data_IF_388726054327
#
_entry.id   IF_388726054327
#
_cell.length_a   1.000
_cell.length_b   1.000
_cell.length_c   1.000
_cell.angle_alpha   90.00
_cell.angle_beta   90.00
_cell.angle_gamma   90.00
#
_symmetry.space_group_name_H-M   'P 1'
#
loop_
_entity.id
_entity.type
_entity.pdbx_description
1 polymer ?
#
# COMPACT_ATOMS: atom_id res chain seq x y z
N UNK A 1 6.03 -2.36 4.99
CA UNK A 1 6.62 -1.22 6.27
C UNK A 1 7.27 -0.19 4.77
N UNK A 2 6.73 1.27 4.93
CA UNK A 2 7.11 2.47 3.72
C UNK A 2 8.33 3.30 4.63
N UNK A 3 9.58 3.32 4.47
CA UNK A 3 9.79 4.57 5.28
C UNK A 3 11.13 5.64 4.11
N UNK A 4 10.22 6.63 3.61
CA UNK A 4 10.02 7.79 3.44
C UNK A 4 11.94 8.23 3.40
N UNK A 5 12.53 8.16 4.53
CA UNK A 5 13.83 8.83 5.02
C UNK A 5 15.00 7.84 4.41
N UNK A 6 14.80 6.67 4.58
CA UNK A 6 15.48 5.60 3.88
C UNK A 6 15.31 5.37 2.48
N UNK A 7 13.99 5.46 1.96
CA UNK A 7 13.53 5.73 0.58
C UNK A 7 13.54 4.03 0.60
N UNK A 8 12.91 2.74 1.85
CA UNK A 8 12.70 2.11 1.52
C UNK A 8 11.63 1.14 1.64
N UNK A 9 11.26 -0.34 1.14
CA UNK A 9 10.36 -0.90 1.46
C UNK A 9 10.36 -2.31 2.01
N UNK A 10 9.37 -2.16 3.39
CA UNK A 10 9.81 -4.26 3.94
C UNK A 10 8.51 -4.51 4.00
N UNK A 11 8.63 -5.74 3.76
CA UNK A 11 7.41 -6.86 3.84
C UNK A 11 7.12 -7.53 5.19
N UNK A 12 6.27 -7.11 6.18
CA UNK A 12 5.91 -8.51 7.18
C UNK A 12 5.11 -9.67 7.04
N UNK A 13 5.06 -10.69 7.15
CA UNK A 13 4.28 -11.56 6.98
C UNK A 13 3.84 -12.01 8.64
N UNK A 14 2.41 -11.96 9.22
CA UNK A 14 2.12 -12.90 10.70
C UNK A 14 2.90 -12.36 11.42
N UNK A 15 3.56 -11.16 11.40
CA UNK A 15 4.39 -10.11 12.24
C UNK A 15 5.77 -10.01 12.47
N UNK A 16 6.04 -11.21 11.57
CA UNK A 16 7.84 -11.46 11.06
C UNK A 16 7.96 -10.86 9.61
N UNK A 17 9.62 -10.34 10.12
CA UNK A 17 9.57 -9.58 9.11
C UNK A 17 9.91 -10.28 7.81
N UNK A 18 9.69 -10.29 6.73
CA UNK A 18 10.08 -11.34 5.29
C UNK A 18 11.97 -11.06 5.00
N UNK A 19 12.47 -12.42 4.83
CA UNK A 19 14.13 -12.33 4.06
C UNK A 19 13.90 -12.58 2.53
N UNK A 20 15.11 -12.07 1.82
CA UNK A 20 15.49 -12.53 0.68
C UNK A 20 16.29 -13.67 0.88
N UNK A 21 16.57 -14.61 -0.41
CA UNK A 21 17.77 -15.69 -0.14
C UNK A 21 19.19 -15.32 0.78
N UNK A 22 19.35 -14.00 0.50
CA UNK A 22 20.54 -13.77 0.85
C UNK A 22 20.60 -12.91 2.55
N UNK A 23 19.28 -13.13 3.10
CA UNK A 23 19.01 -12.47 4.58
C UNK A 23 19.02 -11.22 4.83
N UNK A 24 18.53 -10.64 3.43
CA UNK A 24 18.52 -9.08 3.48
C UNK A 24 16.85 -8.63 3.73
N UNK A 25 16.48 -7.79 4.66
CA UNK A 25 14.88 -7.77 5.26
C UNK A 25 14.64 -6.17 4.58
N UNK A 26 15.01 -6.05 3.86
CA UNK A 26 14.95 -5.01 2.82
C UNK A 26 14.74 -5.41 1.40
N UNK A 27 13.37 -5.38 0.76
CA UNK A 27 12.75 -5.70 -0.15
C UNK A 27 13.02 -4.59 -1.14
N UNK A 28 12.83 -3.64 -1.39
CA UNK A 28 13.36 -2.27 -2.36
C UNK A 28 13.81 -1.27 -1.62
N UNK A 29 14.98 -1.05 -2.11
CA UNK A 29 16.03 0.31 -1.99
C UNK A 29 15.86 1.25 -2.82
N UNK A 30 16.07 2.77 -2.21
CA UNK A 30 16.66 3.80 -3.32
C UNK A 30 14.98 4.06 -3.90
N UNK A 31 13.89 3.67 -3.92
CA UNK A 31 12.72 3.90 -4.45
C UNK A 31 12.48 5.32 -4.66
N UNK A 32 11.75 6.01 -5.70
CA UNK A 32 11.00 7.18 -5.91
C UNK A 32 9.86 7.30 -6.07
N UNK A 33 9.20 8.20 -5.68
CA UNK A 33 7.47 8.25 -5.98
C UNK A 33 7.14 7.96 -7.74
N UNK A 34 7.79 8.20 -9.03
CA UNK A 34 8.38 8.12 -10.15
C UNK A 34 7.81 6.67 -10.80
N UNK A 35 8.10 5.73 -9.37
CA UNK A 35 8.56 4.41 -10.02
C UNK A 35 7.67 3.57 -9.73
N UNK A 36 6.41 3.80 -9.24
CA UNK A 36 5.24 3.47 -8.85
C UNK A 36 4.27 3.42 -10.21
N UNK A 37 4.02 2.31 -10.47
CA UNK A 37 2.79 2.07 -11.40
C UNK A 37 1.40 1.53 -10.72
N UNK A 38 0.41 2.49 -10.69
CA UNK A 38 -0.62 1.61 -9.65
C UNK A 38 -1.66 0.50 -10.87
N UNK A 39 -1.55 -0.46 -10.01
CA UNK A 39 -2.22 -1.96 -10.67
C UNK A 39 -3.76 -2.06 -10.37
N UNK A 40 -4.54 -2.28 -11.35
CA UNK A 40 -5.94 -3.29 -10.72
C UNK A 40 -6.34 -3.26 -12.35
N UNK A 41 -6.05 -4.96 -12.78
CA UNK A 41 -6.56 -5.24 -13.85
C UNK A 41 -6.13 -5.27 -15.18
N UNK A 42 -6.34 -6.87 -15.88
CA UNK A 42 -5.91 -6.97 -17.30
C UNK A 42 -6.35 -6.00 -18.36
N UNK A 43 -5.03 -5.52 -18.46
CA UNK A 43 -5.10 -4.79 -20.40
C UNK A 43 -3.64 -5.03 -20.69
N UNK A 44 -3.47 -4.76 -22.10
CA UNK A 44 -2.10 -5.08 -22.46
C UNK A 44 -1.51 -3.41 -22.28
N UNK A 45 -0.65 -3.61 -21.99
CA UNK A 45 -0.16 -1.72 -21.53
C UNK A 45 -0.01 -0.93 -19.92
N UNK A 46 -0.32 -1.97 -19.05
CA UNK A 46 0.10 -1.49 -18.01
C UNK A 46 -0.51 0.08 -17.31
N UNK A 47 -1.42 0.62 -18.27
CA UNK A 47 -2.26 1.90 -17.68
C UNK A 47 -3.74 1.55 -17.33
N UNK A 48 -3.73 1.71 -16.07
CA UNK A 48 -4.77 1.97 -15.39
C UNK A 48 -5.63 3.37 -15.86
N UNK A 49 -6.39 3.43 -16.48
CA UNK A 49 -7.63 4.39 -16.67
C UNK A 49 -9.00 4.47 -15.72
N UNK A 50 -8.87 5.19 -14.03
CA UNK A 50 -9.95 5.48 -13.10
C UNK A 50 -10.72 6.47 -14.16
N UNK A 51 -11.98 5.98 -13.95
CA UNK A 51 -13.09 7.12 -14.27
C UNK A 51 -13.23 7.85 -13.34
N UNK A 52 -12.42 8.34 -12.41
CA UNK A 52 -12.48 9.48 -11.67
C UNK A 52 -13.41 10.91 -12.49
N UNK A 53 -14.01 11.95 -11.51
CA UNK A 53 -14.49 13.24 -12.40
C UNK A 53 -13.05 13.83 -12.70
N UNK A 54 -13.14 14.67 -13.28
CA UNK A 54 -11.77 15.49 -14.31
C UNK A 54 -11.04 16.07 -12.98
N UNK A 55 -11.53 16.64 -11.84
CA UNK A 55 -10.75 17.13 -10.63
C UNK A 55 -10.61 15.95 -9.90
N UNK A 56 -10.81 15.08 -9.69
CA UNK A 56 -10.38 13.45 -9.02
C UNK A 56 -9.19 13.19 -9.81
N UNK A 57 -9.19 12.91 -10.92
CA UNK A 57 -8.29 12.53 -12.02
C UNK A 57 -6.89 13.30 -12.05
N UNK A 58 -7.06 14.53 -11.66
CA UNK A 58 -5.89 15.31 -11.69
C UNK A 58 -5.28 15.47 -10.80
N UNK A 59 -6.16 15.90 -9.46
CA UNK A 59 -5.43 15.59 -7.91
C UNK A 59 -5.29 14.11 -7.82
N UNK A 60 -5.41 12.69 -8.36
CA UNK A 60 -5.02 11.65 -8.40
C UNK A 60 -3.65 11.30 -8.96
N UNK A 61 -3.16 11.57 -9.67
CA UNK A 61 -2.28 11.81 -11.03
C UNK A 61 -1.07 12.85 -10.71
N UNK A 62 -1.81 13.83 -9.43
CA UNK A 62 -0.61 14.74 -8.66
C UNK A 62 0.10 13.92 -7.68
N UNK A 63 -0.81 13.33 -6.52
CA UNK A 63 -0.97 12.45 -5.56
C UNK A 63 0.01 11.59 -6.04
N UNK A 64 0.30 10.81 -7.27
CA UNK A 64 0.73 9.54 -7.78
C UNK A 64 2.69 10.34 -8.14
N UNK A 65 2.20 10.98 -8.75
CA UNK A 65 3.49 11.70 -9.77
C UNK A 65 4.40 12.37 -8.19
N UNK A 66 3.90 12.14 -7.02
CA UNK A 66 4.45 12.64 -5.89
C UNK A 66 4.76 11.98 -4.66
N UNK A 67 4.16 11.57 -4.34
CA UNK A 67 3.56 10.10 -3.69
C UNK A 67 3.42 8.50 -3.68
N UNK A 68 3.56 7.88 -2.50
CA UNK A 68 2.83 6.17 -3.16
C UNK A 68 1.83 6.14 -2.50
N UNK A 69 1.03 5.18 -2.80
CA UNK A 69 -0.79 4.92 -2.67
C UNK A 69 -0.53 3.07 -2.44
N UNK A 70 -1.25 2.89 -1.56
CA UNK A 70 -1.46 1.17 -1.99
C UNK A 70 -1.97 1.08 -2.75
N UNK A 71 -1.46 0.12 -3.28
CA UNK A 71 -2.55 -0.89 -5.04
C UNK A 71 -2.48 -2.23 -3.91
N UNK A 72 -4.04 -2.87 -4.63
CA UNK A 72 -4.02 -4.70 -4.75
C UNK A 72 -4.26 -5.15 -6.32
N UNK A 73 -3.98 -6.39 -6.46
CA UNK A 73 -4.53 -7.06 -7.43
C UNK A 73 -5.05 -8.43 -7.06
N UNK A 74 -6.59 -8.23 -7.35
CA UNK A 74 -7.28 -9.77 -7.51
C UNK A 74 -7.46 -10.44 -8.56
N UNK A 75 -7.21 -11.88 -8.54
CA UNK A 75 -8.11 -12.53 -9.73
C UNK A 75 -8.97 -12.83 -9.75
N UNK A 76 -10.00 -13.63 -10.93
CA UNK A 76 -11.55 -13.85 -10.67
C UNK A 76 -11.67 -14.89 -9.49
N UNK A 77 -12.81 -14.11 -8.42
CA UNK A 77 -13.57 -14.60 -7.62
C UNK A 77 -12.75 -15.06 -6.11
N UNK A 78 -11.31 -14.07 -6.41
CA UNK A 78 -10.85 -13.67 -4.90
C UNK A 78 -11.18 -12.89 -4.30
N UNK A 79 -11.22 -12.85 -2.69
CA UNK A 79 -11.43 -11.76 -2.04
C UNK A 79 -10.63 -11.43 -1.03
N UNK A 80 -10.63 -10.06 -0.83
CA UNK A 80 -9.72 -9.67 0.45
C UNK A 80 -9.91 -8.90 1.37
N UNK A 81 -9.90 -8.96 2.50
CA UNK A 81 -9.97 -7.83 3.49
C UNK A 81 -9.01 -7.10 3.78
N UNK A 82 -9.16 -5.70 3.80
CA UNK A 82 -7.78 -4.62 3.83
C UNK A 82 -8.44 -3.84 5.17
N UNK A 83 -7.62 -3.43 5.82
CA UNK A 83 -7.14 -2.66 6.75
C UNK A 83 -6.51 -1.75 6.62
N UNK A 84 -6.67 -0.35 6.70
CA UNK A 84 -5.56 0.47 6.26
C UNK A 84 -5.89 0.76 7.88
N UNK A 85 -6.41 1.15 8.64
CA UNK A 85 -6.15 1.32 10.20
C UNK A 85 -6.47 2.32 10.55
N UNK A 86 -7.39 2.41 10.69
CA UNK A 86 -8.62 3.65 10.76
C UNK A 86 -8.56 3.72 12.28
N UNK A 87 -8.93 2.24 12.75
CA UNK A 87 -8.75 1.82 14.43
C UNK A 87 -7.74 0.89 14.45
N UNK A 88 -6.36 1.50 14.92
CA UNK A 88 -5.31 1.16 15.32
C UNK A 88 -5.23 -0.29 15.92
N UNK A 89 -6.41 -0.71 17.29
CA UNK A 89 -6.72 -1.64 17.36
C UNK A 89 -6.83 -2.88 16.81
N UNK A 90 -7.12 -2.42 15.82
CA UNK A 90 -7.80 -4.07 14.99
C UNK A 90 -6.49 -4.57 13.90
N UNK A 91 -5.38 -3.77 13.92
CA UNK A 91 -4.49 -4.19 13.43
C UNK A 91 -3.60 -5.03 14.07
N UNK A 92 -3.91 -6.38 13.38
CA UNK A 92 -3.51 -7.88 14.52
C UNK A 92 -1.96 -7.59 14.65
N UNK A 93 -1.05 -7.67 13.82
CA UNK A 93 0.41 -7.32 13.89
C UNK A 93 0.99 -6.02 14.26
N UNK A 94 0.77 -4.96 14.22
CA UNK A 94 0.88 -3.61 14.18
C UNK A 94 2.15 -3.52 15.43
N UNK A 95 1.65 -4.03 16.28
CA UNK A 95 2.38 -3.74 17.88
C UNK A 95 3.71 -4.41 17.83
N UNK A 96 3.67 -5.55 16.99
CA UNK A 96 4.80 -6.56 17.28
C UNK A 96 6.02 -5.57 16.12
N UNK A 97 5.33 -5.08 14.89
CA UNK A 97 6.33 -5.34 13.72
C UNK A 97 6.46 -3.69 13.09
N UNK A 98 5.49 -2.77 13.54
CA UNK A 98 5.39 -1.11 13.14
C UNK A 98 5.85 -0.58 14.13
N UNK A 99 4.94 -0.66 15.88
CA UNK A 99 4.41 0.66 16.78
C UNK A 99 5.98 0.47 17.36
N UNK A 100 6.57 -0.42 17.48
CA UNK A 100 8.43 0.10 18.20
C UNK A 100 9.08 0.59 17.32
N UNK A 101 9.09 0.21 16.13
CA UNK A 101 9.79 1.10 15.04
C UNK A 101 9.39 2.16 14.75
N UNK A 102 7.82 3.28 15.65
CA UNK A 102 7.72 4.25 14.95
C UNK A 102 6.75 4.77 13.84
N UNK A 103 6.48 3.24 13.14
CA UNK A 103 5.41 3.61 11.97
C UNK A 103 4.23 3.95 12.71
N UNK A 104 3.16 4.51 11.33
CA UNK A 104 2.27 5.22 11.61
C UNK A 104 1.34 4.59 10.65
N UNK A 105 -0.14 4.08 10.98
CA UNK A 105 -0.83 3.34 10.11
C UNK A 105 -1.15 4.14 8.95
N UNK A 106 -1.75 3.80 8.08
CA UNK A 106 -2.16 4.64 6.41
C UNK A 106 -3.32 5.80 6.71
N UNK A 107 -4.31 5.76 7.39
CA UNK A 107 -5.81 5.75 7.65
C UNK A 107 -5.92 6.41 9.57
N UNK A 108 -4.75 6.61 9.99
CA UNK A 108 -4.96 7.04 11.18
C UNK A 108 -5.82 8.09 11.82
N UNK A 109 -5.86 9.23 11.05
CA UNK A 109 -6.77 10.56 11.15
C UNK A 109 -7.64 10.29 10.04
N UNK A 110 -8.14 9.76 9.44
CA UNK A 110 -9.21 9.75 8.53
C UNK A 110 -10.78 8.44 8.49
N UNK A 111 -11.55 9.36 9.03
CA UNK A 111 -12.69 8.63 9.63
C UNK A 111 -13.69 7.80 8.79
N UNK A 112 -13.17 7.63 7.45
CA UNK A 112 -14.50 7.80 6.38
C UNK A 112 -13.82 6.60 5.30
N UNK A 113 -15.20 5.54 5.21
CA UNK A 113 -15.38 4.36 3.70
C UNK A 113 -14.29 4.22 3.27
N UNK A 114 -12.76 3.90 3.89
CA UNK A 114 -12.12 2.89 2.92
C UNK A 114 -12.96 1.37 3.15
N UNK A 115 -13.15 1.13 1.78
CA UNK A 115 -13.59 -0.37 1.42
C UNK A 115 -12.78 -1.84 2.30
N UNK A 116 -13.72 -2.29 3.33
CA UNK A 116 -13.02 -3.01 4.10
C UNK A 116 -13.20 -4.50 3.07
N UNK A 117 -14.09 -5.00 2.42
CA UNK A 117 -13.64 -5.91 1.73
C UNK A 117 -14.18 -5.53 0.13
N UNK A 118 -12.81 -5.98 -0.71
CA UNK A 118 -12.65 -5.74 -2.00
C UNK A 118 -13.27 -7.27 -2.91
N UNK A 119 -13.94 -7.57 -3.89
CA UNK A 119 -13.99 -8.37 -4.66
C UNK A 119 -13.96 -8.06 -6.05
N UNK A 120 -13.14 -9.12 -7.26
CA UNK A 120 -13.33 -8.91 -8.41
C UNK A 120 -14.11 -9.93 -8.99
#
# INVERSE_FOLDING_TARGET
>A
MLNLNERSILFSLNGEVMMDPLGQEIAFKDIKPQDVILGCGEGAEGKVIAYLPHLIFSYFAYIVAKGFVPAFTLGSGQQVRINFGNAVQTLKYFTICGLQEGYSPFAVYVSTYCANTITV
#
